data_IF_078823523543
#
_entry.id   IF_078823523543
#
_cell.length_a   1.000
_cell.length_b   1.000
_cell.length_c   1.000
_cell.angle_alpha   90.00
_cell.angle_beta   90.00
_cell.angle_gamma   90.00
#
_symmetry.space_group_name_H-M   'P 1'
#
loop_
_entity.id
_entity.type
_entity.pdbx_description
1 polymer ?
#
# COMPACT_ATOMS: atom_id res chain seq x y z
N UNK A 1 -70.52 73.77 -25.32
CA UNK A 1 -69.07 73.86 -26.02
C UNK A 1 -68.23 72.87 -24.93
N UNK A 2 -67.36 72.26 -25.89
CA UNK A 2 -66.88 70.23 -25.79
C UNK A 2 -65.68 70.92 -24.55
N UNK A 3 -65.11 70.31 -23.54
CA UNK A 3 -63.60 69.97 -23.45
C UNK A 3 -63.75 67.69 -23.14
N UNK A 4 -62.92 67.85 -24.00
CA UNK A 4 -62.42 66.26 -23.84
C UNK A 4 -61.56 66.07 -22.58
N UNK A 5 -62.69 65.33 -21.80
CA UNK A 5 -61.30 64.60 -20.77
C UNK A 5 -60.53 62.69 -21.21
N UNK A 6 -59.37 63.77 -21.13
CA UNK A 6 -58.71 62.51 -21.62
C UNK A 6 -58.18 61.22 -20.35
N UNK A 7 -58.67 60.52 -20.65
CA UNK A 7 -58.75 59.09 -19.32
C UNK A 7 -57.13 58.37 -19.89
N UNK A 8 -56.32 58.85 -19.04
CA UNK A 8 -55.03 58.21 -18.73
C UNK A 8 -55.35 56.92 -18.18
N UNK A 9 -55.43 56.14 -18.72
CA UNK A 9 -55.15 54.51 -18.05
C UNK A 9 -53.86 54.44 -17.34
N UNK A 10 -53.58 54.48 -15.98
CA UNK A 10 -52.40 53.67 -15.59
C UNK A 10 -52.13 52.09 -15.60
N UNK A 11 -51.27 51.51 -16.50
CA UNK A 11 -51.15 50.23 -16.26
C UNK A 11 -50.02 50.20 -15.58
N UNK A 12 -50.87 49.63 -14.13
CA UNK A 12 -49.43 49.07 -13.46
C UNK A 12 -49.42 47.90 -13.44
N UNK A 13 -48.36 47.41 -14.60
CA UNK A 13 -47.57 46.24 -14.52
C UNK A 13 -47.01 45.57 -13.38
N UNK A 14 -47.28 44.88 -12.36
CA UNK A 14 -46.64 44.02 -11.19
C UNK A 14 -45.99 43.28 -12.04
N UNK A 15 -45.05 43.52 -11.66
CA UNK A 15 -43.45 42.69 -12.04
C UNK A 15 -43.74 41.40 -10.92
N UNK A 16 -44.61 40.69 -11.18
CA UNK A 16 -44.11 38.93 -10.52
C UNK A 16 -42.43 38.94 -11.02
N UNK A 17 -42.05 38.92 -9.52
CA UNK A 17 -40.19 38.43 -9.54
C UNK A 17 -40.51 37.33 -9.13
N UNK A 18 -40.49 36.05 -10.16
CA UNK A 18 -40.58 34.58 -9.84
C UNK A 18 -38.90 34.38 -8.88
N UNK A 19 -39.21 34.26 -7.59
CA UNK A 19 -38.32 33.88 -6.79
C UNK A 19 -38.43 31.98 -7.65
N UNK A 20 -37.39 31.97 -8.42
CA UNK A 20 -37.02 30.21 -8.40
C UNK A 20 -36.41 30.07 -7.00
N UNK A 21 -37.16 29.51 -6.09
CA UNK A 21 -37.16 28.60 -5.33
C UNK A 21 -36.26 27.36 -5.93
N UNK A 22 -34.46 27.39 -5.91
CA UNK A 22 -34.02 26.03 -6.14
C UNK A 22 -34.81 25.61 -5.25
N UNK A 23 -35.09 24.69 -5.88
CA UNK A 23 -35.38 23.23 -5.35
C UNK A 23 -34.12 22.35 -4.84
N UNK A 24 -34.20 22.53 -3.43
CA UNK A 24 -33.28 21.94 -2.47
C UNK A 24 -33.75 20.44 -3.07
N UNK A 25 -32.44 20.01 -3.76
CA UNK A 25 -32.12 18.62 -4.02
C UNK A 25 -32.83 17.67 -2.92
N UNK A 26 -34.05 17.49 -2.98
CA UNK A 26 -34.24 16.54 -1.90
C UNK A 26 -33.66 15.52 -1.48
N UNK A 27 -32.99 15.23 -0.64
CA UNK A 27 -31.90 14.33 -0.11
C UNK A 27 -32.57 12.99 -0.42
N UNK A 28 -32.23 11.75 -1.47
CA UNK A 28 -33.18 10.51 -1.76
C UNK A 28 -32.48 9.86 -1.09
N UNK A 29 -34.06 9.57 -0.58
CA UNK A 29 -33.56 7.40 0.53
C UNK A 29 -32.95 6.29 -0.49
N UNK A 30 -31.60 6.23 -0.26
CA UNK A 30 -30.99 5.06 -0.71
C UNK A 30 -31.11 3.48 -0.05
N UNK A 31 -31.96 3.90 1.24
CA UNK A 31 -32.35 2.42 1.71
C UNK A 31 -32.78 2.31 3.05
N UNK A 32 -33.57 2.05 3.64
CA UNK A 32 -34.03 2.11 4.91
C UNK A 32 -33.74 0.66 5.75
N UNK A 33 -32.86 0.19 6.46
CA UNK A 33 -32.36 -0.27 7.53
C UNK A 33 -33.29 -0.79 8.30
N UNK A 34 -34.38 -1.41 9.10
CA UNK A 34 -35.25 -1.54 9.93
C UNK A 34 -35.96 0.07 10.00
N UNK A 35 -35.74 0.60 10.86
CA UNK A 35 -36.22 1.89 10.65
C UNK A 35 -35.26 3.23 11.28
N UNK A 36 -34.21 2.97 10.30
CA UNK A 36 -33.25 3.69 10.13
C UNK A 36 -32.96 3.77 8.64
N UNK A 37 -32.82 4.93 7.75
CA UNK A 37 -32.55 6.13 6.75
C UNK A 37 -30.81 5.91 6.48
N UNK A 38 -30.93 5.45 4.83
CA UNK A 38 -29.73 5.32 4.61
C UNK A 38 -29.90 6.48 3.57
N UNK A 39 -29.28 7.48 3.00
CA UNK A 39 -29.35 8.68 2.32
C UNK A 39 -28.49 8.56 1.15
N UNK A 40 -29.16 9.06 -0.52
CA UNK A 40 -28.29 9.13 -1.18
C UNK A 40 -26.67 9.83 -0.99
N UNK A 41 -27.11 11.01 -0.20
CA UNK A 41 -26.19 11.92 0.25
C UNK A 41 -25.02 11.03 1.14
N UNK A 42 -25.18 10.07 1.75
CA UNK A 42 -24.47 9.08 2.99
C UNK A 42 -23.71 8.51 1.74
N UNK A 43 -24.46 7.96 1.05
CA UNK A 43 -23.58 7.13 -0.30
C UNK A 43 -22.52 7.89 -0.75
N UNK A 44 -22.95 8.74 -1.61
CA UNK A 44 -21.98 9.16 -2.43
C UNK A 44 -20.56 10.21 -1.69
N UNK A 45 -21.29 11.04 -0.52
CA UNK A 45 -19.92 10.80 0.65
C UNK A 45 -19.30 9.74 0.80
N UNK A 46 -19.70 8.39 1.14
CA UNK A 46 -18.99 7.72 1.75
C UNK A 46 -17.80 7.11 -0.29
N UNK A 47 -18.56 6.68 -1.09
CA UNK A 47 -17.94 6.71 -2.51
C UNK A 47 -17.10 7.77 -2.60
N UNK A 48 -17.06 8.87 -2.29
CA UNK A 48 -16.12 9.91 -2.75
C UNK A 48 -14.93 9.80 -1.61
N UNK A 49 -14.96 9.35 -0.22
CA UNK A 49 -14.13 9.21 0.79
C UNK A 49 -13.38 7.79 0.20
N UNK A 50 -13.93 6.76 -0.54
CA UNK A 50 -13.84 5.56 -0.71
C UNK A 50 -12.15 5.97 -1.63
N UNK A 51 -12.58 6.71 -3.32
CA UNK A 51 -11.80 6.87 -4.42
C UNK A 51 -11.22 8.44 -3.48
N UNK A 52 -11.12 9.21 -2.90
CA UNK A 52 -9.22 10.02 -1.98
C UNK A 52 -8.79 9.34 -1.90
N UNK A 53 -9.42 7.95 -0.88
CA UNK A 53 -8.59 7.54 0.34
C UNK A 53 -7.80 6.11 -0.82
N UNK A 54 -8.15 5.72 -1.64
CA UNK A 54 -7.61 4.60 -2.26
C UNK A 54 -6.84 4.97 -3.54
N UNK A 55 -6.62 6.34 -4.38
CA UNK A 55 -6.41 6.64 -5.51
C UNK A 55 -7.18 6.35 -6.68
N UNK A 56 -8.42 5.84 -6.45
CA UNK A 56 -8.74 5.00 -7.88
C UNK A 56 -9.58 6.65 -8.35
N UNK A 57 -9.00 6.25 -9.97
CA UNK A 57 -9.57 7.82 -10.63
C UNK A 57 -11.04 7.29 -10.78
N UNK A 58 -11.25 8.83 -10.98
CA UNK A 58 -13.13 8.72 -10.79
C UNK A 58 -13.73 8.57 -12.23
N UNK A 59 -14.27 7.90 -12.44
CA UNK A 59 -14.97 7.70 -14.01
C UNK A 59 -16.24 6.99 -13.83
N UNK A 60 -17.13 7.01 -14.14
CA UNK A 60 -19.23 6.42 -14.47
C UNK A 60 -18.54 5.68 -13.99
N UNK A 61 -17.94 4.15 -14.55
CA UNK A 61 -17.42 2.96 -14.24
C UNK A 61 -17.44 2.60 -13.05
N UNK A 62 -16.13 3.75 -12.07
CA UNK A 62 -15.93 3.12 -11.26
C UNK A 62 -16.83 3.70 -10.13
N UNK A 63 -17.88 4.99 -10.36
CA UNK A 63 -18.30 5.29 -9.58
C UNK A 63 -19.94 4.23 -9.39
N UNK A 64 -20.23 4.23 -10.18
CA UNK A 64 -21.76 3.23 -10.45
C UNK A 64 -21.34 1.60 -9.68
N UNK A 65 -20.25 1.52 -9.85
CA UNK A 65 -19.68 0.04 -9.55
C UNK A 65 -19.41 -0.17 -7.90
N UNK A 66 -18.74 1.06 -7.45
CA UNK A 66 -18.57 1.36 -5.72
C UNK A 66 -19.78 1.72 -5.35
N UNK A 67 -21.02 2.76 -5.58
CA UNK A 67 -22.30 3.04 -5.34
C UNK A 67 -23.16 1.37 -4.22
N UNK A 68 -22.79 0.49 -5.31
CA UNK A 68 -23.29 -0.95 -5.08
C UNK A 68 -22.67 -1.06 -3.76
N UNK A 69 -21.14 -1.38 -3.82
CA UNK A 69 -20.69 -1.93 -2.82
C UNK A 69 -20.80 -1.12 -1.71
N UNK A 70 -20.57 0.20 -2.09
CA UNK A 70 -20.89 1.39 -0.55
C UNK A 70 -22.07 1.17 -0.14
N UNK A 71 -23.38 1.40 -0.56
CA UNK A 71 -24.13 0.82 -0.06
C UNK A 71 -24.70 -0.30 0.77
N UNK A 72 -24.14 -1.43 0.24
CA UNK A 72 -23.85 -2.75 1.25
C UNK A 72 -23.15 -2.36 2.32
N UNK A 73 -21.76 -1.95 2.41
CA UNK A 73 -21.22 -1.70 3.20
C UNK A 73 -21.97 -0.81 4.07
N UNK A 74 -22.88 0.08 4.02
CA UNK A 74 -23.51 1.46 4.74
C UNK A 74 -24.90 0.31 5.48
N UNK A 75 -25.63 -0.23 4.68
CA UNK A 75 -26.58 -1.11 5.21
C UNK A 75 -25.89 -2.12 6.80
N UNK A 76 -24.61 -2.35 6.23
CA UNK A 76 -23.81 -3.42 7.26
C UNK A 76 -23.51 -3.07 8.65
N UNK A 77 -22.93 -1.55 9.05
CA UNK A 77 -22.51 -0.18 9.37
C UNK A 77 -24.23 -0.13 10.67
N UNK A 78 -24.81 0.18 9.79
CA UNK A 78 -26.03 0.37 10.20
C UNK A 78 -26.81 -0.57 11.31
N UNK A 79 -26.85 -2.23 10.82
CA UNK A 79 -27.07 -3.06 11.58
C UNK A 79 -25.77 -3.36 13.08
N UNK A 80 -24.48 -2.87 12.76
CA UNK A 80 -23.73 -2.92 13.76
C UNK A 80 -23.96 -1.86 14.78
N UNK A 81 -24.28 -0.92 14.31
CA UNK A 81 -24.35 0.00 15.20
C UNK A 81 -26.11 -0.06 16.25
N UNK A 82 -26.96 -0.44 15.13
CA UNK A 82 -28.04 -1.13 16.55
C UNK A 82 -27.98 -2.00 17.21
N UNK A 83 -27.27 -3.39 16.92
CA UNK A 83 -26.83 -4.53 17.50
C UNK A 83 -25.92 -3.59 18.83
N UNK A 84 -24.98 -2.87 18.68
CA UNK A 84 -24.35 -2.34 19.72
C UNK A 84 -25.22 -1.30 20.77
N UNK A 85 -26.19 -0.81 19.67
CA UNK A 85 -27.25 0.31 21.02
C UNK A 85 -28.01 -0.85 21.69
N UNK A 86 -28.59 -1.65 20.88
CA UNK A 86 -29.30 -2.93 21.89
C UNK A 86 -28.60 -3.62 22.71
N UNK A 87 -27.38 -3.74 23.01
CA UNK A 87 -26.85 -3.83 23.93
C UNK A 87 -25.76 -2.80 24.54
N UNK A 88 -26.39 -2.02 24.87
CA UNK A 88 -26.06 -0.47 25.38
C UNK A 88 -24.31 0.01 25.24
N UNK A 89 -23.71 -0.10 24.14
CA UNK A 89 -22.68 -0.24 23.56
C UNK A 89 -22.99 1.47 23.28
N UNK A 90 -22.20 2.36 23.76
CA UNK A 90 -21.88 3.98 22.72
C UNK A 90 -20.52 3.70 22.92
N UNK A 91 -20.52 4.78 21.73
CA UNK A 91 -19.09 4.96 21.60
C UNK A 91 -18.78 6.78 21.56
N UNK A 92 -17.63 7.26 23.18
CA UNK A 92 -18.35 8.48 22.93
C UNK A 92 -16.93 9.15 22.22
N UNK A 93 -17.28 10.60 21.83
CA UNK A 93 -16.58 11.82 20.86
C UNK A 93 -15.05 11.43 21.14
N UNK A 94 -14.89 11.51 22.48
CA UNK A 94 -13.36 10.90 22.56
C UNK A 94 -12.54 10.19 22.32
N UNK A 95 -13.43 8.96 22.13
CA UNK A 95 -12.80 7.56 21.77
C UNK A 95 -12.82 8.04 19.96
N UNK A 96 -13.55 8.53 19.30
CA UNK A 96 -13.44 8.84 17.95
C UNK A 96 -12.79 9.45 17.69
N UNK A 97 -12.52 10.95 18.11
CA UNK A 97 -11.22 11.45 18.10
C UNK A 97 -10.00 11.24 18.22
N UNK A 98 -10.01 10.42 19.37
CA UNK A 98 -8.46 9.20 19.35
C UNK A 98 -8.55 8.20 18.12
N UNK A 99 -9.29 7.67 17.72
CA UNK A 99 -8.77 6.94 16.75
C UNK A 99 -8.42 7.87 15.10
N UNK A 100 -9.19 8.62 15.24
CA UNK A 100 -8.91 9.25 14.00
C UNK A 100 -7.34 9.76 13.95
N UNK A 101 -7.38 10.53 14.93
CA UNK A 101 -5.43 11.00 15.31
C UNK A 101 -5.23 9.87 15.51
N UNK A 102 -5.15 8.37 15.91
CA UNK A 102 -4.04 7.24 15.40
C UNK A 102 -4.05 7.24 13.62
N UNK A 103 -4.86 6.92 13.21
CA UNK A 103 -4.83 6.78 11.95
C UNK A 103 -4.56 7.95 10.97
N UNK A 104 -4.66 9.40 11.25
CA UNK A 104 -3.77 10.25 10.78
C UNK A 104 -2.04 10.51 11.00
N UNK A 105 -1.84 9.80 12.51
CA UNK A 105 -0.51 9.80 12.83
C UNK A 105 -0.24 8.75 11.82
N UNK A 106 -0.55 7.31 11.58
CA UNK A 106 0.16 6.51 10.65
C UNK A 106 0.04 7.02 9.29
N UNK A 107 -0.24 8.17 9.21
CA UNK A 107 -0.04 8.53 7.87
C UNK A 107 1.04 9.58 7.82
N UNK A 108 1.71 10.16 9.08
CA UNK A 108 2.55 11.19 9.23
C UNK A 108 1.98 13.03 9.14
N UNK A 109 0.74 12.93 9.01
CA UNK A 109 -0.49 13.88 8.93
C UNK A 109 -1.00 14.39 10.41
N UNK A 110 -1.17 15.14 10.17
CA UNK A 110 -2.12 15.81 11.69
C UNK A 110 -3.77 15.51 11.40
N UNK A 111 -4.53 15.63 12.60
CA UNK A 111 -6.05 15.62 12.41
C UNK A 111 -6.43 16.97 11.27
N UNK A 112 -6.03 17.71 11.31
CA UNK A 112 -6.56 19.17 10.78
C UNK A 112 -5.88 19.09 9.41
N UNK A 113 -4.87 18.73 9.07
CA UNK A 113 -4.70 18.30 7.92
C UNK A 113 -5.51 17.26 7.05
N UNK A 114 -6.00 16.44 7.33
CA UNK A 114 -6.93 15.04 7.33
C UNK A 114 -8.39 15.99 7.05
N UNK A 115 -8.61 16.72 8.27
CA UNK A 115 -10.02 17.28 7.95
C UNK A 115 -9.98 18.30 6.34
N UNK A 116 -8.82 19.13 6.23
CA UNK A 116 -8.81 20.02 5.42
C UNK A 116 -8.42 18.79 4.09
N UNK A 117 -7.82 17.94 3.57
CA UNK A 117 -7.41 17.39 2.88
C UNK A 117 -9.19 16.76 2.45
N UNK A 118 -9.96 16.22 3.25
CA UNK A 118 -11.16 15.61 2.94
C UNK A 118 -12.22 16.76 2.30
N UNK A 119 -12.11 18.10 3.19
CA UNK A 119 -13.05 19.05 2.41
C UNK A 119 -12.60 19.59 1.48
N UNK A 120 -11.01 19.64 0.72
CA UNK A 120 -10.79 19.67 -0.37
C UNK A 120 -11.35 19.00 -1.64
N UNK A 121 -11.28 17.94 -1.14
CA UNK A 121 -12.16 16.76 -2.13
C UNK A 121 -13.42 16.35 -2.11
N UNK A 122 -13.93 17.77 -1.40
CA UNK A 122 -15.99 17.12 -1.17
C UNK A 122 -16.30 16.08 -0.18
N UNK A 123 -15.73 15.97 0.74
CA UNK A 123 -16.24 14.63 1.54
C UNK A 123 -15.97 15.59 3.00
N UNK A 124 -17.20 14.84 3.31
CA UNK A 124 -17.17 15.55 4.98
C UNK A 124 -16.87 14.55 6.33
N UNK A 125 -15.83 15.58 7.09
CA UNK A 125 -15.20 14.82 7.92
C UNK A 125 -16.24 13.62 9.09
N UNK A 126 -17.98 13.93 9.05
CA UNK A 126 -18.32 13.09 9.47
C UNK A 126 -18.26 11.73 9.13
N UNK A 127 -18.61 11.61 7.39
CA UNK A 127 -18.41 10.37 6.80
C UNK A 127 -17.87 9.58 7.27
N UNK A 128 -15.87 10.10 7.74
CA UNK A 128 -15.68 9.47 8.37
C UNK A 128 -15.33 9.10 9.86
N UNK A 129 -15.96 10.03 10.71
CA UNK A 129 -16.94 9.52 12.12
C UNK A 129 -17.78 8.56 12.17
N UNK A 130 -18.12 8.26 11.27
CA UNK A 130 -19.69 7.74 11.50
C UNK A 130 -18.74 6.14 11.37
N UNK A 131 -18.06 5.93 10.40
CA UNK A 131 -17.07 5.05 9.86
C UNK A 131 -16.81 4.29 11.20
N UNK A 132 -15.98 5.18 11.72
CA UNK A 132 -15.12 5.05 13.09
C UNK A 132 -16.06 4.40 13.66
N UNK A 133 -16.85 5.46 13.92
CA UNK A 133 -18.17 4.72 15.24
C UNK A 133 -18.42 3.60 15.04
N UNK A 134 -18.84 2.99 13.94
CA UNK A 134 -19.81 1.32 13.26
C UNK A 134 -18.27 0.67 13.83
N UNK A 135 -17.13 1.20 13.66
CA UNK A 135 -15.86 -0.12 13.77
C UNK A 135 -15.99 -0.37 14.97
N UNK A 136 -15.67 0.80 15.82
CA UNK A 136 -15.56 0.55 17.24
C UNK A 136 -16.71 0.11 18.23
N UNK A 137 -17.95 0.62 17.95
CA UNK A 137 -18.87 -0.40 18.63
C UNK A 137 -19.05 -1.62 18.42
N UNK A 138 -18.94 -1.70 16.80
CA UNK A 138 -18.88 -3.13 16.62
C UNK A 138 -17.66 -4.26 17.41
N UNK A 139 -16.45 -3.65 16.69
CA UNK A 139 -15.14 -4.33 17.67
C UNK A 139 -15.70 -4.29 19.24
N UNK A 140 -16.05 -3.58 20.16
CA UNK A 140 -16.67 -3.47 21.57
C UNK A 140 -17.36 -4.61 21.71
N UNK A 141 -18.56 -4.37 20.73
CA UNK A 141 -19.88 -5.79 21.07
C UNK A 141 -19.21 -6.55 20.62
N UNK A 142 -18.35 -7.24 19.72
CA UNK A 142 -18.17 -8.42 19.19
C UNK A 142 -16.79 -9.41 20.66
N UNK A 143 -16.54 -8.68 21.00
CA UNK A 143 -15.61 -8.65 22.00
C UNK A 143 -16.39 -8.90 23.38
N UNK A 144 -17.06 -7.94 23.88
CA UNK A 144 -18.27 -8.42 24.68
C UNK A 144 -18.93 -9.94 24.52
N UNK A 145 -19.34 -9.97 23.81
CA UNK A 145 -20.38 -11.05 23.69
C UNK A 145 -19.80 -12.51 23.33
N UNK A 146 -18.75 -12.04 22.49
CA UNK A 146 -17.84 -13.49 21.79
C UNK A 146 -16.69 -13.78 22.83
N UNK A 147 -16.14 -13.25 23.44
CA UNK A 147 -14.59 -13.17 23.66
C UNK A 147 -13.99 -14.10 24.54
N UNK A 148 -15.15 -14.27 25.86
CA UNK A 148 -15.59 -15.22 26.21
C UNK A 148 -15.83 -16.80 26.37
N UNK A 149 -16.28 -16.74 24.97
CA UNK A 149 -16.46 -18.11 24.20
C UNK A 149 -15.32 -18.29 23.74
N UNK A 150 -14.27 -17.79 23.18
CA UNK A 150 -13.21 -18.50 22.42
C UNK A 150 -11.81 -18.78 23.36
N UNK A 151 -12.10 -19.91 22.96
CA UNK A 151 -10.97 -21.03 23.67
C UNK A 151 -9.62 -21.50 22.61
N UNK A 152 -8.33 -21.02 22.27
CA UNK A 152 -7.24 -21.51 21.65
C UNK A 152 -6.70 -22.14 22.49
N UNK A 153 -6.81 -23.61 22.02
CA UNK A 153 -5.76 -24.59 22.45
C UNK A 153 -4.45 -24.67 22.67
N UNK A 154 -3.83 -25.13 23.23
CA UNK A 154 -2.19 -24.83 23.81
C UNK A 154 -1.74 -25.53 22.78
N UNK A 155 -1.86 -27.02 22.24
CA UNK A 155 -1.59 -27.72 20.87
C UNK A 155 -2.06 -26.93 19.78
N UNK A 156 -3.24 -25.96 19.46
CA UNK A 156 -2.99 -25.60 17.88
C UNK A 156 -2.42 -24.50 18.75
N UNK A 157 -2.06 -23.60 19.46
CA UNK A 157 -0.52 -22.60 19.19
C UNK A 157 0.68 -23.37 18.98
N UNK A 158 1.11 -23.94 19.69
CA UNK A 158 1.92 -25.12 19.19
C UNK A 158 2.08 -25.45 18.22
N UNK A 159 1.00 -26.06 17.21
CA UNK A 159 1.07 -26.56 15.68
C UNK A 159 1.33 -25.53 14.97
N UNK A 160 0.65 -24.32 15.08
CA UNK A 160 0.45 -23.20 14.21
C UNK A 160 2.07 -22.30 14.61
N UNK A 161 2.65 -22.20 15.55
CA UNK A 161 3.99 -22.17 15.55
C UNK A 161 5.21 -22.85 15.02
N UNK A 162 5.06 -24.26 15.11
CA UNK A 162 5.83 -24.91 14.55
C UNK A 162 6.16 -24.73 12.94
N UNK A 163 4.40 -24.72 12.43
CA UNK A 163 3.99 -24.35 10.82
C UNK A 163 4.87 -23.07 10.89
N UNK A 164 4.67 -22.08 11.47
CA UNK A 164 5.29 -20.84 11.05
C UNK A 164 7.06 -20.91 11.37
N UNK A 165 7.57 -21.33 12.35
CA UNK A 165 9.02 -21.60 12.38
C UNK A 165 9.14 -22.49 10.97
N UNK A 166 8.87 -23.49 10.67
CA UNK A 166 9.40 -24.44 9.48
C UNK A 166 9.23 -23.32 8.10
N UNK A 167 8.42 -22.57 8.28
CA UNK A 167 7.94 -21.92 7.00
C UNK A 167 9.03 -20.38 6.97
N UNK A 168 9.82 -20.14 8.50
CA UNK A 168 10.70 -19.31 8.14
C UNK A 168 11.68 -19.97 7.99
N UNK A 169 11.84 -21.21 8.39
CA UNK A 169 13.48 -22.19 7.95
C UNK A 169 13.52 -22.54 6.76
N UNK A 170 12.93 -21.96 5.77
CA UNK A 170 12.83 -21.87 4.11
C UNK A 170 13.48 -20.80 3.51
N UNK A 171 14.54 -20.83 2.63
CA UNK A 171 14.46 -19.38 1.33
C UNK A 171 13.11 -19.50 0.90
N UNK A 172 13.16 -18.01 0.69
CA UNK A 172 11.76 -17.68 0.06
C UNK A 172 11.98 -16.30 -0.91
N UNK A 173 11.49 -16.36 -1.87
CA UNK A 173 11.32 -15.21 -2.69
C UNK A 173 10.24 -14.87 -2.91
N UNK A 174 10.19 -13.32 -3.46
CA UNK A 174 8.67 -12.18 -3.68
C UNK A 174 9.40 -12.52 -5.44
N UNK A 175 8.47 -12.87 -6.15
CA UNK A 175 8.61 -13.00 -7.46
C UNK A 175 7.48 -12.32 -8.46
N UNK A 176 7.80 -12.00 -9.67
CA UNK A 176 6.54 -11.90 -10.43
C UNK A 176 7.14 -12.35 -11.84
N UNK A 177 6.20 -13.57 -12.38
CA UNK A 177 6.01 -14.35 -13.62
C UNK A 177 5.10 -14.05 -14.80
N UNK A 178 6.05 -14.20 -16.01
CA UNK A 178 5.52 -13.85 -17.29
C UNK A 178 5.68 -15.92 -17.65
N UNK A 179 4.51 -16.57 -17.99
CA UNK A 179 4.72 -17.88 -18.48
C UNK A 179 3.86 -17.29 -20.12
N UNK A 180 4.92 -18.12 -21.12
CA UNK A 180 5.00 -18.06 -22.72
C UNK A 180 4.94 -19.56 -22.90
N UNK A 181 3.91 -20.08 -23.32
CA UNK A 181 2.99 -21.29 -24.03
C UNK A 181 3.65 -21.47 -25.54
N UNK A 182 4.05 -22.53 -25.80
CA UNK A 182 4.28 -23.27 -26.99
C UNK A 182 3.42 -23.76 -27.21
N UNK A 183 2.54 -23.62 -28.63
CA UNK A 183 1.45 -24.35 -29.49
C UNK A 183 1.67 -25.46 -30.08
N UNK A 184 3.20 -25.87 -30.12
CA UNK A 184 3.79 -27.07 -30.69
C UNK A 184 5.47 -26.56 -30.67
N UNK A 185 5.88 -27.86 -30.89
CA UNK A 185 7.90 -28.28 -30.78
C UNK A 185 8.29 -27.18 -31.85
N UNK A 186 7.91 -26.92 -32.51
CA UNK A 186 8.21 -25.69 -33.59
C UNK A 186 8.43 -24.42 -33.31
N UNK A 187 7.27 -24.17 -32.55
CA UNK A 187 7.62 -23.04 -32.31
C UNK A 187 8.53 -22.50 -31.49
N UNK A 188 9.40 -23.21 -30.47
CA UNK A 188 9.91 -23.01 -29.36
C UNK A 188 11.07 -22.07 -29.42
N UNK A 189 11.67 -21.91 -31.09
CA UNK A 189 12.81 -20.99 -31.03
C UNK A 189 11.95 -19.86 -31.33
N UNK A 190 11.10 -19.75 -32.15
CA UNK A 190 10.38 -18.52 -31.95
C UNK A 190 9.60 -17.82 -30.49
N UNK A 191 9.43 -18.54 -29.69
CA UNK A 191 9.04 -17.98 -28.65
C UNK A 191 9.66 -17.75 -27.60
N UNK A 192 11.20 -18.28 -27.93
CA UNK A 192 12.29 -17.62 -27.20
C UNK A 192 12.78 -16.60 -27.67
N UNK A 193 12.86 -16.21 -28.91
CA UNK A 193 13.13 -14.86 -29.67
C UNK A 193 11.96 -13.83 -29.01
N UNK A 194 10.88 -14.43 -29.16
CA UNK A 194 9.59 -13.34 -28.35
C UNK A 194 9.87 -12.76 -27.01
N UNK A 195 10.04 -14.06 -26.20
CA UNK A 195 10.90 -14.20 -24.70
C UNK A 195 11.72 -13.01 -25.03
N UNK A 196 12.78 -13.15 -25.42
CA UNK A 196 14.17 -12.24 -25.54
C UNK A 196 14.13 -10.77 -25.74
N UNK A 197 13.04 -10.86 -26.37
CA UNK A 197 12.23 -9.18 -26.99
C UNK A 197 11.62 -8.56 -25.55
N UNK A 198 10.74 -8.79 -25.71
CA UNK A 198 9.65 -8.79 -24.17
C UNK A 198 11.03 -8.26 -22.73
N UNK A 199 11.64 -9.24 -22.42
CA UNK A 199 13.11 -9.15 -21.76
C UNK A 199 13.56 -7.55 -21.83
N UNK A 200 13.79 -7.51 -23.08
CA UNK A 200 14.40 -6.50 -23.76
C UNK A 200 13.60 -5.08 -23.53
N UNK A 201 12.33 -5.27 -23.59
CA UNK A 201 11.28 -4.13 -23.12
C UNK A 201 11.12 -3.84 -21.65
N UNK A 202 11.20 -4.80 -20.89
CA UNK A 202 10.94 -4.76 -19.53
C UNK A 202 11.86 -4.32 -18.92
N UNK A 203 13.37 -5.01 -19.43
CA UNK A 203 14.47 -3.97 -18.96
C UNK A 203 15.06 -2.39 -19.36
N UNK A 204 14.21 -1.92 -20.33
CA UNK A 204 13.80 -0.82 -20.72
C UNK A 204 12.76 -0.01 -19.99
N UNK A 205 12.51 -0.34 -19.19
CA UNK A 205 11.26 0.39 -17.80
C UNK A 205 9.83 0.02 -18.42
N UNK A 206 9.44 -1.07 -19.15
CA UNK A 206 8.19 -1.18 -19.46
C UNK A 206 7.75 -1.78 -18.36
N UNK A 207 6.18 -1.82 -17.87
CA UNK A 207 5.67 -2.31 -16.52
C UNK A 207 5.52 -3.72 -16.98
N UNK A 208 6.32 -4.48 -16.12
CA UNK A 208 6.08 -6.58 -15.87
C UNK A 208 4.97 -6.59 -15.83
N UNK A 209 4.21 -6.13 -14.54
CA UNK A 209 2.51 -6.36 -14.84
C UNK A 209 1.42 -6.21 -15.83
N UNK A 210 1.82 -5.02 -16.62
CA UNK A 210 1.64 -5.07 -17.58
C UNK A 210 1.33 -5.43 -18.63
N UNK A 211 2.53 -6.09 -19.25
CA UNK A 211 3.58 -7.38 -20.18
C UNK A 211 2.93 -8.58 -19.32
N UNK A 212 2.60 -8.66 -18.23
CA UNK A 212 2.19 -10.24 -17.48
C UNK A 212 0.65 -10.29 -18.20
N UNK A 213 -0.41 -9.50 -17.49
CA UNK A 213 -1.76 -9.10 -18.36
C UNK A 213 -1.34 -9.04 -19.66
N UNK A 214 -1.01 -8.40 -20.22
CA UNK A 214 -1.39 -9.16 -22.03
C UNK A 214 -0.59 -10.43 -22.52
N UNK A 215 0.68 -10.56 -22.12
CA UNK A 215 1.01 -11.74 -22.65
C UNK A 215 1.43 -13.15 -21.69
N UNK A 216 1.21 -13.16 -20.25
CA UNK A 216 1.41 -14.48 -19.96
C UNK A 216 -0.03 -15.48 -19.60
N UNK A 217 0.32 -16.52 -20.09
CA UNK A 217 -0.37 -17.78 -19.85
C UNK A 217 -0.48 -18.07 -18.73
N UNK A 218 -0.07 -17.65 -17.76
CA UNK A 218 0.34 -18.21 -16.03
C UNK A 218 -1.15 -17.93 -15.46
N UNK A 219 -1.50 -18.25 -13.98
CA UNK A 219 -3.00 -17.47 -13.68
C UNK A 219 -2.74 -17.00 -12.54
N UNK A 220 -1.20 -16.27 -12.39
CA UNK A 220 -0.94 -14.66 -11.82
C UNK A 220 -1.17 -13.46 -12.85
N UNK A 221 -1.55 -14.27 -14.15
CA UNK A 221 -1.62 -12.56 -15.27
C UNK A 221 -2.23 -11.66 -14.93
N UNK A 222 -3.95 -12.43 -14.11
CA UNK A 222 -4.39 -11.13 -13.79
C UNK A 222 -4.01 -10.28 -12.58
N UNK A 223 -3.37 -10.95 -11.88
CA UNK A 223 -2.51 -9.78 -10.77
C UNK A 223 -1.55 -9.88 -11.24
N UNK A 224 -1.33 -9.01 -12.83
CA UNK A 224 -0.06 -8.30 -13.44
C UNK A 224 1.17 -9.43 -12.98
N UNK A 225 1.10 -11.29 -13.10
CA UNK A 225 2.01 -12.29 -12.44
C UNK A 225 2.31 -11.91 -10.95
N UNK A 226 2.04 -11.33 -10.32
CA UNK A 226 2.70 -11.74 -8.77
C UNK A 226 2.14 -12.59 -8.13
N UNK A 227 3.26 -13.35 -7.66
CA UNK A 227 3.20 -14.65 -6.57
C UNK A 227 3.40 -14.57 -5.31
N UNK A 228 3.60 -13.09 -4.76
CA UNK A 228 4.05 -12.71 -3.48
C UNK A 228 5.15 -14.09 -3.37
N UNK A 229 5.32 -13.92 -2.15
CA UNK A 229 6.34 -14.76 -1.32
C UNK A 229 6.21 -16.21 -1.66
N UNK A 230 7.07 -16.97 -1.94
CA UNK A 230 7.03 -18.53 -2.33
C UNK A 230 8.40 -19.01 -1.72
N UNK A 231 8.02 -20.16 -0.97
CA UNK A 231 9.46 -21.04 -0.71
C UNK A 231 10.08 -21.55 -1.94
N UNK A 232 11.77 -21.11 -2.50
CA UNK A 232 12.49 -21.30 -3.39
C UNK A 232 12.35 -22.88 -3.77
N UNK A 233 12.02 -24.12 -3.12
CA UNK A 233 11.84 -25.30 -2.83
C UNK A 233 10.35 -25.53 -3.95
N UNK A 234 9.49 -24.39 -4.08
CA UNK A 234 8.29 -25.02 -4.74
C UNK A 234 8.33 -24.31 -6.18
N UNK A 235 10.05 -23.39 -6.61
CA UNK A 235 10.18 -22.94 -7.65
C UNK A 235 10.31 -24.61 -8.94
N UNK A 236 10.40 -24.16 -10.34
CA UNK A 236 10.90 -25.06 -11.10
C UNK A 236 12.79 -25.16 -11.01
N UNK A 237 12.87 -26.62 -11.33
CA UNK A 237 14.23 -26.29 -11.38
C UNK A 237 15.19 -25.90 -11.91
N UNK A 238 14.57 -25.29 -12.97
CA UNK A 238 15.86 -24.20 -13.91
C UNK A 238 15.56 -22.96 -13.17
N UNK A 239 14.35 -22.58 -12.94
CA UNK A 239 14.37 -21.43 -12.23
C UNK A 239 15.33 -20.82 -10.92
N UNK A 240 15.45 -21.85 -9.94
CA UNK A 240 16.04 -21.45 -9.28
C UNK A 240 17.27 -20.73 -9.04
N UNK A 241 18.71 -22.03 -10.02
CA UNK A 241 19.81 -21.39 -9.92
C UNK A 241 20.05 -20.01 -10.64
N UNK A 242 18.95 -19.38 -11.35
CA UNK A 242 19.08 -18.32 -11.64
C UNK A 242 18.57 -17.20 -10.79
N UNK A 243 17.42 -17.68 -9.75
CA UNK A 243 16.77 -16.36 -9.43
C UNK A 243 17.95 -16.19 -7.89
N UNK A 244 19.01 -17.48 -7.65
CA UNK A 244 20.08 -17.86 -6.44
C UNK A 244 20.58 -16.41 -6.99
N UNK A 245 21.21 -16.13 -8.24
CA UNK A 245 22.08 -15.46 -8.65
C UNK A 245 21.85 -14.14 -8.90
N UNK A 246 20.37 -13.19 -9.05
CA UNK A 246 19.72 -12.02 -9.35
C UNK A 246 19.60 -11.16 -8.23
N UNK A 247 19.75 -9.97 -8.40
CA UNK A 247 19.36 -9.42 -7.29
C UNK A 247 18.23 -8.26 -7.42
N UNK A 248 17.46 -7.89 -6.18
CA UNK A 248 15.96 -7.12 -6.19
C UNK A 248 15.90 -6.23 -7.09
N UNK A 249 14.87 -6.82 -8.08
CA UNK A 249 14.61 -6.04 -8.96
C UNK A 249 14.92 -6.06 -10.43
N UNK A 250 16.08 -7.36 -10.09
CA UNK A 250 16.44 -7.90 -11.60
C UNK A 250 15.12 -8.65 -12.06
N UNK A 251 15.51 -8.66 -13.88
CA UNK A 251 14.73 -9.20 -14.32
C UNK A 251 15.27 -10.39 -15.26
N UNK A 252 15.06 -11.65 -15.08
CA UNK A 252 16.23 -13.19 -16.04
C UNK A 252 16.06 -12.90 -17.40
N UNK A 253 16.89 -13.73 -17.97
CA UNK A 253 16.56 -13.89 -19.21
C UNK A 253 15.83 -15.04 -19.59
N UNK A 254 14.99 -15.10 -20.78
CA UNK A 254 14.00 -16.25 -20.97
C UNK A 254 14.29 -17.80 -20.60
N UNK A 255 13.69 -18.20 -19.54
CA UNK A 255 13.87 -19.36 -18.90
C UNK A 255 12.88 -20.60 -19.45
N UNK A 256 13.48 -21.89 -19.58
CA UNK A 256 13.09 -23.04 -20.41
C UNK A 256 12.71 -23.77 -19.50
N UNK A 257 11.49 -24.05 -19.40
CA UNK A 257 11.14 -24.86 -18.52
C UNK A 257 10.19 -26.29 -19.40
N UNK A 258 9.58 -27.11 -18.20
CA UNK A 258 8.65 -27.94 -18.99
C UNK A 258 7.17 -27.41 -18.83
N UNK A 259 7.21 -26.21 -18.62
CA UNK A 259 5.72 -25.68 -18.81
C UNK A 259 5.53 -24.70 -19.87
N UNK A 260 6.72 -24.17 -20.34
CA UNK A 260 7.20 -23.27 -21.53
C UNK A 260 7.75 -22.54 -20.68
N UNK A 261 8.22 -20.86 -21.83
CA UNK A 261 9.15 -20.12 -21.60
C UNK A 261 9.03 -19.52 -20.04
N UNK A 262 9.55 -19.13 -19.09
CA UNK A 262 9.10 -18.09 -17.86
C UNK A 262 10.19 -16.92 -18.29
N UNK A 263 9.78 -15.75 -17.69
CA UNK A 263 10.61 -14.10 -17.63
C UNK A 263 10.31 -14.36 -16.17
N UNK A 264 11.17 -13.83 -14.98
CA UNK A 264 10.74 -13.93 -13.63
C UNK A 264 11.83 -12.40 -13.70
N UNK A 265 10.95 -11.50 -12.74
CA UNK A 265 11.41 -10.24 -12.08
C UNK A 265 11.11 -10.97 -10.49
N UNK A 266 12.92 -10.77 -9.59
CA UNK A 266 12.93 -11.01 -8.54
C UNK A 266 12.81 -9.30 -7.88
N UNK A 267 11.38 -9.60 -6.80
CA UNK A 267 11.25 -8.46 -6.09
C UNK A 267 11.95 -8.61 -5.10
N UNK A 268 12.19 -9.43 -4.24
CA UNK A 268 12.81 -9.52 -2.45
C UNK A 268 13.20 -10.67 -2.42
N UNK A 269 14.25 -11.57 -1.91
CA UNK A 269 15.00 -12.45 -1.15
C UNK A 269 14.48 -12.62 0.48
N UNK A 270 14.39 -13.70 0.67
CA UNK A 270 14.36 -13.58 2.46
C UNK A 270 14.94 -14.84 2.72
N UNK A 271 16.18 -15.04 3.26
CA UNK A 271 16.76 -16.53 3.70
C UNK A 271 15.74 -16.96 4.33
N UNK A 272 16.23 -18.40 4.91
CA UNK A 272 15.59 -19.09 6.35
C UNK A 272 15.96 -18.38 7.27
N UNK A 273 15.17 -18.54 8.42
CA UNK A 273 15.29 -18.20 9.84
C UNK A 273 14.75 -16.42 9.75
N UNK A 274 13.57 -15.85 8.25
CA UNK A 274 13.35 -14.94 8.13
C UNK A 274 13.77 -13.63 7.79
N UNK A 275 15.18 -13.95 7.61
CA UNK A 275 16.43 -12.98 7.03
C UNK A 275 15.85 -12.20 6.09
N UNK A 276 15.99 -10.91 6.16
CA UNK A 276 15.55 -10.26 4.87
C UNK A 276 16.98 -9.23 4.58
N UNK A 277 17.68 -9.41 4.10
CA UNK A 277 19.06 -8.51 3.28
C UNK A 277 18.74 -7.12 3.02
N UNK A 278 17.26 -6.86 2.55
CA UNK A 278 16.59 -5.27 2.62
C UNK A 278 16.59 -4.83 3.78
N UNK A 279 16.52 -5.56 4.88
CA UNK A 279 16.20 -4.72 6.23
C UNK A 279 17.24 -4.54 6.82
N UNK A 280 18.37 -4.63 6.56
CA UNK A 280 19.86 -4.64 6.72
C UNK A 280 20.00 -3.35 6.91
N UNK A 281 20.56 -3.05 7.89
CA UNK A 281 20.66 -1.11 8.17
C UNK A 281 21.99 -1.10 8.07
N UNK A 282 22.48 0.31 7.54
CA UNK A 282 23.33 1.16 7.09
C UNK A 282 23.25 2.25 7.83
N UNK A 283 24.45 2.63 8.58
CA UNK A 283 25.39 3.91 8.21
C UNK A 283 25.88 4.69 7.21
N UNK A 284 25.67 5.41 6.57
CA UNK A 284 26.70 6.28 5.12
C UNK A 284 27.15 7.47 5.34
N UNK A 285 28.18 7.60 5.33
CA UNK A 285 28.84 9.13 5.09
C UNK A 285 29.21 8.87 3.62
N UNK A 286 28.24 10.12 3.02
CA UNK A 286 28.09 10.41 1.64
C UNK A 286 28.92 11.58 1.45
N UNK A 287 30.02 11.89 0.65
CA UNK A 287 31.04 12.99 0.30
C UNK A 287 30.38 13.26 -1.27
N UNK A 288 30.10 14.34 -1.59
CA UNK A 288 30.11 14.64 -3.24
C UNK A 288 30.48 15.93 -3.39
N UNK A 289 31.38 16.04 -4.31
CA UNK A 289 31.67 17.32 -4.90
C UNK A 289 30.72 17.78 -6.65
N UNK A 290 31.11 19.04 -6.88
CA UNK A 290 30.91 19.67 -8.51
C UNK A 290 32.40 18.91 -9.37
N UNK A 291 31.79 18.30 -10.61
CA UNK A 291 32.76 17.65 -11.66
C UNK A 291 32.95 18.67 -12.40
N UNK A 292 32.55 19.78 -12.48
CA UNK A 292 32.64 21.28 -13.21
C UNK A 292 34.60 21.66 -12.66
N UNK A 293 34.97 21.28 -11.35
CA UNK A 293 36.26 21.91 -11.06
C UNK A 293 36.72 20.92 -10.72
N UNK A 294 38.41 21.02 -11.72
CA UNK A 294 39.47 20.42 -11.81
C UNK A 294 39.93 19.91 -10.10
N UNK A 295 40.13 18.80 -10.23
CA UNK A 295 41.07 18.00 -8.77
C UNK A 295 39.93 17.54 -8.01
N UNK A 296 38.64 17.97 -7.76
CA UNK A 296 38.06 17.23 -7.15
C UNK A 296 37.64 15.91 -6.95
N UNK A 297 37.90 14.92 -8.16
CA UNK A 297 38.21 13.71 -7.77
C UNK A 297 39.27 13.13 -7.17
N UNK A 298 40.45 13.53 -7.32
CA UNK A 298 41.62 13.50 -6.78
C UNK A 298 41.53 13.66 -5.10
N UNK A 299 40.60 15.01 -4.87
CA UNK A 299 40.04 15.20 -3.43
C UNK A 299 39.11 13.83 -2.33
N UNK A 300 38.57 13.41 -3.59
CA UNK A 300 37.63 11.96 -3.23
C UNK A 300 38.59 10.67 -3.17
N UNK A 301 40.00 10.54 -4.03
CA UNK A 301 41.18 9.42 -3.54
C UNK A 301 41.53 9.96 -2.61
N UNK A 302 41.87 10.85 -2.31
CA UNK A 302 42.96 11.51 -1.11
C UNK A 302 41.98 11.22 0.09
N UNK A 303 41.18 11.58 -0.14
CA UNK A 303 40.11 11.03 1.38
C UNK A 303 39.54 9.53 1.20
N UNK A 304 39.53 8.66 0.34
CA UNK A 304 39.81 7.31 0.21
C UNK A 304 40.78 6.67 0.99
N UNK A 305 41.91 7.24 0.17
CA UNK A 305 43.49 6.54 0.55
C UNK A 305 43.68 7.20 1.93
N UNK A 306 43.23 7.65 2.81
CA UNK A 306 43.64 8.43 3.92
C UNK A 306 42.29 8.19 4.77
N UNK A 307 41.32 7.33 4.72
CA UNK A 307 40.38 7.08 5.10
C UNK A 307 40.84 6.11 7.08
N UNK A 308 40.56 6.37 8.11
CA UNK A 308 40.37 5.97 9.40
C UNK A 308 39.24 5.79 9.95
N UNK A 309 38.16 6.23 9.96
CA UNK A 309 36.96 6.27 10.89
C UNK A 309 36.06 7.38 9.40
N UNK A 310 34.65 7.41 9.64
CA UNK A 310 34.08 8.22 9.14
C UNK A 310 34.15 9.66 10.14
N UNK A 311 34.04 9.86 11.08
CA UNK A 311 34.22 11.01 11.62
C UNK A 311 35.18 12.06 11.38
N UNK A 312 36.11 11.46 11.12
CA UNK A 312 37.43 12.19 10.52
C UNK A 312 37.31 12.40 9.20
N UNK A 313 37.01 11.43 8.21
CA UNK A 313 36.73 11.23 6.66
C UNK A 313 36.09 12.64 6.56
N UNK A 314 34.73 12.93 7.49
CA UNK A 314 33.72 13.86 8.11
C UNK A 314 34.24 15.24 7.95
N UNK A 315 35.15 15.44 8.82
CA UNK A 315 35.99 16.36 8.94
C UNK A 315 36.37 16.97 7.80
N UNK A 316 37.64 16.07 7.60
CA UNK A 316 38.40 16.55 6.43
C UNK A 316 37.75 16.54 5.22
N UNK A 317 36.63 16.33 4.54
CA UNK A 317 35.95 16.59 3.87
C UNK A 317 34.96 17.43 3.67
N UNK A 318 34.88 18.65 4.95
CA UNK A 318 34.63 19.53 5.15
C UNK A 318 35.25 20.77 4.81
N UNK A 319 36.55 20.56 5.90
CA UNK A 319 37.90 21.56 5.18
C UNK A 319 38.45 21.52 3.98
N UNK A 320 38.14 20.18 2.94
CA UNK A 320 37.99 20.52 1.99
C UNK A 320 36.97 21.09 1.04
N UNK A 321 36.34 21.84 1.49
CA UNK A 321 34.80 22.17 0.84
C UNK A 321 34.12 21.27 0.23
N UNK A 322 34.05 20.17 0.43
CA UNK A 322 32.94 19.23 -0.35
C UNK A 322 31.48 19.72 -0.37
N UNK A 323 30.93 19.97 -2.15
CA UNK A 323 29.54 20.41 -2.09
C UNK A 323 28.68 19.95 -1.13
N UNK A 324 28.93 18.61 -0.74
CA UNK A 324 27.97 18.04 0.54
C UNK A 324 28.47 17.21 1.17
N UNK A 325 28.47 16.89 2.57
CA UNK A 325 29.10 16.09 3.06
C UNK A 325 27.56 15.69 4.52
N UNK A 326 26.86 14.17 4.07
CA UNK A 326 25.48 13.94 4.78
C UNK A 326 25.87 12.67 5.53
N UNK A 327 25.74 12.31 6.91
CA UNK A 327 25.52 10.97 7.23
C UNK A 327 24.16 10.80 7.23
N UNK A 328 23.55 9.15 7.03
CA UNK A 328 22.78 8.84 7.13
C UNK A 328 21.40 8.49 8.54
N UNK A 329 22.93 8.14 9.29
CA UNK A 329 22.71 7.41 10.27
C UNK A 329 21.93 6.24 9.92
N UNK A 330 21.23 5.19 11.30
CA UNK A 330 20.93 3.87 10.63
C UNK A 330 19.75 3.74 9.70
N UNK A 331 19.48 3.21 8.16
CA UNK A 331 18.45 3.15 7.63
C UNK A 331 19.05 1.67 6.59
N UNK A 332 17.41 1.33 6.39
CA UNK A 332 17.30 -0.15 5.56
C UNK A 332 17.95 -0.04 4.55
N UNK A 333 18.30 -1.09 4.09
CA UNK A 333 19.15 -0.78 2.57
C UNK A 333 17.77 -0.91 1.75
N UNK A 334 16.39 -0.86 1.83
CA UNK A 334 15.65 -1.34 0.82
C UNK A 334 14.85 0.62 0.30
N UNK A 335 15.52 1.66 1.40
CA UNK A 335 15.37 3.09 0.88
C UNK A 335 16.88 3.35 0.66
N UNK A 336 17.74 3.19 -0.09
CA UNK A 336 18.87 3.32 -0.82
C UNK A 336 18.36 3.34 -2.65
N UNK A 337 18.88 4.00 -3.33
CA UNK A 337 18.89 4.03 -4.23
C UNK A 337 18.96 2.55 -5.45
N UNK A 338 18.40 2.12 -6.15
CA UNK A 338 18.56 0.78 -6.42
C UNK A 338 20.17 0.32 -6.92
N UNK A 339 20.59 1.54 -7.91
CA UNK A 339 22.09 1.41 -8.33
C UNK A 339 22.89 1.23 -7.06
N UNK A 340 22.66 1.56 -6.10
CA UNK A 340 23.54 1.88 -4.70
C UNK A 340 23.70 0.71 -4.33
N UNK A 341 22.19 -0.05 -3.53
CA UNK A 341 21.74 -1.22 -3.40
C UNK A 341 22.85 -2.43 -2.85
N UNK A 342 23.12 -2.92 -4.37
CA UNK A 342 24.10 -3.78 -4.47
C UNK A 342 25.75 -3.59 -4.04
N UNK A 343 26.26 -2.45 -4.54
CA UNK A 343 27.46 -2.37 -3.67
C UNK A 343 27.62 -1.92 -1.91
N UNK A 344 26.64 -1.47 -1.78
CA UNK A 344 26.27 -0.73 0.05
C UNK A 344 25.92 -2.51 0.25
N UNK A 345 25.31 -3.20 0.02
CA UNK A 345 24.50 -4.75 0.45
C UNK A 345 26.05 -5.68 0.90
N UNK A 346 26.94 -5.58 -0.30
CA UNK A 346 28.76 -6.54 -0.36
C UNK A 346 29.38 -5.56 0.50
N UNK A 347 29.12 -4.24 0.95
CA UNK A 347 30.56 -3.62 1.84
C UNK A 347 30.74 -3.44 3.21
N UNK A 348 31.37 -3.93 3.67
CA UNK A 348 31.60 -3.63 5.27
C UNK A 348 31.93 -2.28 5.77
N UNK A 349 31.56 -2.51 7.09
CA UNK A 349 31.63 -1.23 7.76
C UNK A 349 33.42 -1.04 7.41
N UNK A 350 33.36 0.26 7.58
CA UNK A 350 34.16 0.78 7.36
C UNK A 350 35.53 0.76 5.97
N UNK A 351 34.57 0.14 5.22
CA UNK A 351 35.12 0.15 3.69
C UNK A 351 34.36 1.23 2.78
N UNK A 352 35.20 1.53 1.67
CA UNK A 352 34.73 2.85 0.89
C UNK A 352 33.98 2.81 -0.19
N UNK A 353 33.21 3.09 -0.92
CA UNK A 353 32.47 2.84 -2.32
C UNK A 353 32.63 3.99 -3.32
N UNK A 354 33.66 3.38 -4.19
CA UNK A 354 33.84 4.77 -5.19
C UNK A 354 35.33 5.29 -4.68
N UNK A 355 35.82 6.44 -5.18
CA UNK A 355 34.72 7.43 -5.61
C UNK A 355 34.37 7.12 -7.44
N UNK A 356 33.19 7.27 -7.66
CA UNK A 356 32.54 7.43 -8.53
C UNK A 356 31.88 8.98 -9.15
N UNK A 357 31.80 9.40 -10.44
CA UNK A 357 31.76 10.28 -10.91
C UNK A 357 30.56 10.37 -11.82
N UNK A 358 29.76 10.94 -12.31
CA UNK A 358 28.63 11.26 -13.62
C UNK A 358 28.74 12.81 -13.63
N UNK A 359 27.93 12.95 -14.80
CA UNK A 359 27.75 14.32 -15.68
C UNK A 359 28.03 15.45 -14.75
N UNK A 360 27.61 15.35 -13.32
CA UNK A 360 27.25 16.70 -12.55
C UNK A 360 27.95 16.22 -10.93
N UNK A 361 27.97 15.40 -10.06
CA UNK A 361 28.89 15.39 -9.18
C UNK A 361 29.82 14.29 -9.26
N UNK A 362 30.82 14.51 -8.76
CA UNK A 362 32.10 13.39 -7.96
C UNK A 362 31.72 12.76 -6.33
N UNK A 363 30.88 11.75 -6.40
CA UNK A 363 30.68 11.32 -4.97
C UNK A 363 31.47 10.30 -4.54
N UNK A 364 31.46 9.79 -3.41
CA UNK A 364 32.23 8.66 -2.30
C UNK A 364 31.47 8.57 -1.02
N UNK A 365 30.94 6.94 -0.90
CA UNK A 365 30.14 6.35 -0.15
C UNK A 365 30.96 5.92 0.65
N UNK A 366 30.72 5.93 2.29
CA UNK A 366 31.63 5.02 3.09
C UNK A 366 30.88 4.77 3.71
N UNK A 367 30.61 2.90 3.73
CA UNK A 367 29.84 2.43 5.43
C UNK A 367 30.22 2.68 6.39
N UNK A 368 30.32 3.44 7.32
CA UNK A 368 29.99 3.38 8.82
C UNK A 368 29.85 2.66 9.71
N UNK A 369 28.36 2.14 9.76
CA UNK A 369 27.82 1.22 10.75
C UNK A 369 27.22 -0.05 9.23
N UNK A 370 26.96 -1.13 9.87
CA UNK A 370 26.00 -2.19 9.38
C UNK A 370 25.59 -3.10 10.53
N UNK A 371 24.26 -2.89 10.38
CA UNK A 371 23.59 -3.65 11.36
C UNK A 371 22.44 -5.13 10.54
N UNK A 372 23.17 -6.33 10.45
CA UNK A 372 22.03 -7.18 9.42
C UNK A 372 21.18 -7.73 10.45
N UNK A 373 19.76 -7.38 9.72
CA UNK A 373 18.80 -8.21 10.44
C UNK A 373 18.95 -9.62 11.13
N UNK A 374 18.37 -9.97 12.35
CA UNK A 374 18.44 -11.01 12.54
C UNK A 374 17.13 -11.69 12.61
N UNK A 375 16.45 -11.66 11.53
CA UNK A 375 15.39 -12.49 10.78
C UNK A 375 14.13 -11.65 12.08
N UNK A 376 12.85 -12.06 12.10
CA UNK A 376 11.14 -12.09 12.85
C UNK A 376 11.26 -13.42 13.76
N UNK A 377 11.26 -13.18 15.17
CA UNK A 377 10.90 -14.17 16.28
C UNK A 377 9.33 -14.04 16.09
N UNK A 378 9.41 -15.42 15.99
CA UNK A 378 7.57 -15.61 16.37
C UNK A 378 7.45 -15.88 17.69
N UNK A 379 6.42 -15.04 18.22
CA UNK A 379 5.98 -15.47 19.89
C UNK A 379 5.29 -16.15 19.98
N UNK A 380 4.93 -17.23 20.41
CA UNK A 380 3.69 -17.61 21.25
C UNK A 380 2.56 -16.77 21.69
N UNK A 381 2.56 -15.74 22.44
CA UNK A 381 1.68 -15.04 21.87
C UNK A 381 0.94 -14.14 21.06
N UNK A 382 1.71 -14.05 20.13
CA UNK A 382 1.43 -13.48 18.88
C UNK A 382 0.35 -14.29 18.10
N UNK A 383 1.27 -15.85 18.13
CA UNK A 383 0.10 -16.92 17.27
C UNK A 383 -1.40 -16.78 17.76
N UNK A 384 -1.23 -16.71 19.47
CA UNK A 384 -2.79 -16.99 20.04
C UNK A 384 -3.51 -15.86 19.93
N UNK A 385 -2.64 -14.24 20.15
CA UNK A 385 -3.68 -13.41 19.42
C UNK A 385 -3.96 -12.96 18.23
N UNK A 386 -3.49 -13.74 17.08
CA UNK A 386 -3.94 -13.93 15.61
C UNK A 386 -5.16 -15.01 15.71
N UNK A 387 -4.76 -16.68 16.34
CA UNK A 387 -5.83 -17.32 16.39
C UNK A 387 -6.98 -16.94 17.13
N UNK A 388 -6.79 -16.00 17.96
CA UNK A 388 -8.18 -15.84 19.36
C UNK A 388 -9.13 -14.57 17.86
N UNK A 389 -8.02 -13.77 17.38
CA UNK A 389 -8.67 -12.72 16.46
C UNK A 389 -9.21 -13.47 15.12
N UNK A 390 -8.91 -14.23 14.30
CA UNK A 390 -9.64 -14.79 13.90
C UNK A 390 -10.91 -15.79 13.91
N UNK A 391 -10.66 -16.45 14.88
CA UNK A 391 -12.31 -16.83 15.70
C UNK A 391 -12.98 -15.93 16.18
N UNK A 392 -12.87 -14.65 16.69
CA UNK A 392 -13.83 -13.66 16.87
C UNK A 392 -14.23 -13.39 15.46
N UNK A 393 -13.36 -12.79 14.61
CA UNK A 393 -13.87 -12.58 13.43
C UNK A 393 -15.01 -13.55 12.62
N UNK A 394 -14.78 -15.29 12.61
CA UNK A 394 -15.60 -15.99 12.22
C UNK A 394 -17.02 -15.79 12.96
N UNK A 395 -17.09 -15.68 14.28
CA UNK A 395 -18.49 -15.07 14.83
C UNK A 395 -19.01 -14.02 14.22
N UNK A 396 -18.35 -12.84 14.48
CA UNK A 396 -18.91 -11.79 13.99
C UNK A 396 -19.27 -11.77 12.71
N UNK A 397 -18.70 -12.17 11.72
CA UNK A 397 -19.06 -12.40 10.61
C UNK A 397 -20.33 -13.54 10.37
N UNK A 398 -20.86 -14.81 11.14
CA UNK A 398 -22.07 -15.54 11.38
C UNK A 398 -23.12 -14.36 11.90
N UNK A 399 -22.99 -14.10 13.18
CA UNK A 399 -23.89 -12.93 13.74
C UNK A 399 -24.15 -11.84 13.01
N UNK A 400 -23.30 -11.36 12.08
CA UNK A 400 -23.74 -10.35 10.96
C UNK A 400 -24.74 -10.50 10.10
N UNK A 401 -23.89 -11.88 9.93
CA UNK A 401 -25.58 -12.59 8.44
C UNK A 401 -26.99 -12.89 9.22
N UNK A 402 -26.44 -13.57 10.08
CA UNK A 402 -27.71 -13.51 11.26
C UNK A 402 -28.68 -12.37 11.30
N UNK A 403 -28.21 -11.25 11.97
CA UNK A 403 -28.62 -9.92 11.87
C UNK A 403 -29.00 -9.68 10.68
N UNK A 404 -28.52 -9.42 9.54
CA UNK A 404 -29.13 -9.28 7.60
C UNK A 404 -30.28 -10.26 7.53
N UNK A 405 -30.13 -11.29 8.05
CA UNK A 405 -31.62 -12.26 7.71
C UNK A 405 -32.28 -11.76 8.60
N UNK A 406 -32.20 -11.40 9.66
CA UNK A 406 -33.67 -11.36 10.08
C UNK A 406 -33.91 -9.61 10.50
N UNK A 407 -33.57 -8.77 9.93
CA UNK A 407 -33.71 -7.45 9.81
C UNK A 407 -34.55 -7.04 8.24
N UNK A 408 -35.49 -6.05 8.66
CA UNK A 408 -36.17 -5.00 7.32
C UNK A 408 -34.91 -4.49 6.51
N UNK A 409 -34.80 -4.52 5.22
CA UNK A 409 -33.62 -3.87 4.23
C UNK A 409 -35.04 -3.08 3.20
N UNK A 410 -35.44 -2.52 3.14
CA UNK A 410 -36.12 -1.83 1.86
C UNK A 410 -34.44 -0.70 1.01
N UNK A 411 -34.56 -1.06 -0.66
CA UNK A 411 -34.13 -0.25 -1.09
C UNK A 411 -34.91 0.93 -1.93
N UNK A 412 -34.42 1.93 -2.13
CA UNK A 412 -35.09 3.11 -2.64
C UNK A 412 -34.28 3.54 -4.44
#
# INVERSE_FOLDING_TARGET
MTTKNKFIAFIFMALMTFNTAEAREVEGIAAIVNDEVISKFDVDQRVNLFLVTSGIERTPQNIDGLRRQVLRTLIQEKLQLQEARDSEIEISRAEINAAMQDMASGTNRSLDEVEKFLKENNVHIRTMEDQIEAELAWNRFVRGRFGGQVSIGELEIDETLERAEAAMNQDRVNINEILLLANNQLDGQRLMSEAAQIVQQLRAGINFGAVARQFSAASSSASGGNLGWIPVNQLDENIVPIIENMAAGDISDPIETSAGIYIVQLNSKQQSGGIDPMRNLFDLLIITYDVATEGHLAKLESLRDSFTTCKNTESKAKEMDARNVTRTGQVELRRFPKNLQSEISTTEAGQVIGPKKNEKIAEMVVVCDRKDDQGATISRDAIENNLYSQRLAIMARRHLRELRRDSIVEYR
#
